data_IF_065952341290
#
_entry.id   IF_065952341290
#
_cell.length_a   1.000
_cell.length_b   1.000
_cell.length_c   1.000
_cell.angle_alpha   90.00
_cell.angle_beta   90.00
_cell.angle_gamma   90.00
#
_symmetry.space_group_name_H-M   'P 1'
#
loop_
_entity.id
_entity.type
_entity.pdbx_description
1 polymer ?
#
# COMPACT_ATOMS: atom_id res chain seq x y z
N UNK A 1 75.10 -39.45 -15.92
CA UNK A 1 75.28 -38.17 -17.07
C UNK A 1 74.28 -37.51 -17.74
N UNK A 2 74.28 -36.15 -17.56
CA UNK A 2 73.53 -35.33 -17.89
C UNK A 2 72.41 -35.25 -18.98
N UNK A 3 71.10 -35.40 -19.04
CA UNK A 3 70.76 -33.63 -19.38
C UNK A 3 69.03 -33.88 -18.95
N UNK A 4 68.70 -32.60 -18.31
CA UNK A 4 67.89 -31.47 -18.59
C UNK A 4 66.53 -31.31 -18.08
N UNK A 5 66.19 -30.65 -17.20
CA UNK A 5 64.83 -29.73 -17.28
C UNK A 5 63.79 -29.52 -18.32
N UNK A 6 62.85 -29.79 -18.12
CA UNK A 6 61.90 -28.41 -18.62
C UNK A 6 60.26 -28.43 -18.08
N UNK A 7 60.18 -27.57 -17.26
CA UNK A 7 58.80 -27.75 -16.91
C UNK A 7 58.15 -26.57 -18.13
N UNK A 8 56.79 -27.11 -18.11
CA UNK A 8 55.76 -26.47 -19.23
C UNK A 8 54.70 -26.16 -18.39
N UNK A 9 55.06 -24.82 -17.97
CA UNK A 9 53.64 -23.77 -17.64
C UNK A 9 52.87 -23.71 -18.42
N UNK A 10 51.72 -23.65 -18.57
CA UNK A 10 50.43 -23.34 -19.19
C UNK A 10 49.96 -22.44 -18.96
N UNK A 11 50.43 -21.22 -19.57
CA UNK A 11 49.69 -19.45 -19.11
C UNK A 11 48.48 -20.11 -20.46
N UNK A 12 47.35 -19.77 -19.72
CA UNK A 12 46.02 -19.59 -20.41
C UNK A 12 45.69 -18.38 -20.81
N UNK A 13 46.04 -17.48 -22.07
CA UNK A 13 45.32 -16.36 -22.29
C UNK A 13 44.26 -16.65 -22.34
N UNK A 14 43.70 -15.78 -22.10
CA UNK A 14 42.18 -15.41 -21.75
C UNK A 14 42.14 -14.27 -22.96
N UNK A 15 41.25 -14.74 -24.17
CA UNK A 15 41.11 -13.83 -24.82
C UNK A 15 40.14 -12.46 -24.53
N UNK A 16 40.65 -11.03 -24.61
CA UNK A 16 39.78 -10.09 -24.47
C UNK A 16 39.29 -9.75 -25.88
N UNK A 17 38.23 -9.42 -26.46
CA UNK A 17 37.88 -9.26 -27.69
C UNK A 17 37.82 -7.77 -27.51
N UNK A 18 39.47 -7.12 -27.89
CA UNK A 18 38.79 -5.78 -28.43
C UNK A 18 38.28 -5.02 -29.03
N UNK A 19 37.09 -4.49 -28.95
CA UNK A 19 36.54 -3.75 -30.38
C UNK A 19 37.24 -2.71 -30.36
N UNK A 20 38.25 -2.56 -31.46
CA UNK A 20 39.40 -1.12 -32.17
C UNK A 20 37.94 -0.49 -32.47
N UNK A 21 38.53 0.99 -32.03
CA UNK A 21 37.49 1.85 -32.72
C UNK A 21 38.40 2.07 -34.04
N UNK A 22 37.46 1.79 -35.09
CA UNK A 22 38.13 2.08 -36.84
C UNK A 22 37.68 3.61 -36.94
N UNK A 23 38.83 4.74 -36.51
CA UNK A 23 38.71 5.91 -37.38
C UNK A 23 38.70 5.97 -38.93
N UNK A 24 37.48 6.15 -39.47
CA UNK A 24 37.38 6.26 -40.40
C UNK A 24 37.11 7.96 -41.11
N UNK A 25 38.33 8.26 -41.63
CA UNK A 25 38.51 9.50 -41.72
C UNK A 25 38.07 9.38 -43.71
N UNK A 26 36.87 9.41 -44.00
CA UNK A 26 36.99 9.63 -45.86
C UNK A 26 35.55 10.85 -45.92
N UNK A 27 36.20 11.58 -46.74
CA UNK A 27 35.26 12.40 -47.08
C UNK A 27 34.37 12.57 -48.00
N UNK A 28 33.35 13.46 -47.73
CA UNK A 28 32.14 13.50 -48.36
C UNK A 28 31.43 12.88 -49.18
N UNK A 29 30.26 11.82 -48.34
CA UNK A 29 28.98 11.41 -49.48
C UNK A 29 27.73 12.36 -48.21
N UNK A 30 27.34 12.92 -48.61
CA UNK A 30 25.91 13.27 -48.07
C UNK A 30 25.40 11.88 -47.60
N UNK A 31 25.06 11.70 -46.59
CA UNK A 31 23.94 10.94 -45.98
C UNK A 31 23.54 11.42 -44.73
N UNK A 32 22.13 11.91 -44.80
CA UNK A 32 21.28 11.82 -43.77
C UNK A 32 20.89 10.97 -42.33
N UNK A 33 22.38 10.48 -42.05
CA UNK A 33 22.31 9.69 -40.86
C UNK A 33 22.86 10.44 -39.95
N UNK A 34 21.24 10.57 -38.86
CA UNK A 34 21.14 11.28 -37.70
C UNK A 34 22.26 11.04 -36.66
N UNK A 35 23.45 11.48 -36.85
CA UNK A 35 24.47 11.30 -35.78
C UNK A 35 24.06 10.81 -34.24
N UNK A 36 24.44 9.83 -33.37
CA UNK A 36 24.21 9.43 -32.35
C UNK A 36 25.21 10.49 -31.48
N UNK A 37 25.26 11.53 -31.18
CA UNK A 37 26.34 12.48 -30.53
C UNK A 37 26.27 12.90 -29.29
N UNK A 38 24.57 12.59 -28.50
CA UNK A 38 23.98 13.67 -27.49
C UNK A 38 24.17 11.83 -26.60
N UNK A 39 24.39 12.18 -25.18
CA UNK A 39 24.17 11.15 -23.91
C UNK A 39 22.85 11.20 -23.39
N UNK A 40 22.09 10.36 -22.89
CA UNK A 40 21.41 9.98 -21.92
C UNK A 40 21.81 9.73 -20.80
N UNK A 41 22.22 9.88 -19.76
CA UNK A 41 22.29 9.24 -18.38
C UNK A 41 21.33 9.00 -17.88
N UNK A 42 20.69 7.64 -17.37
CA UNK A 42 19.93 7.15 -16.61
C UNK A 42 19.90 6.38 -15.28
N UNK A 43 19.48 7.03 -14.41
CA UNK A 43 19.49 6.87 -13.04
C UNK A 43 18.22 6.11 -12.33
N UNK A 44 18.25 5.52 -11.16
CA UNK A 44 17.17 5.24 -10.39
C UNK A 44 17.07 5.56 -8.96
N UNK A 45 16.10 6.28 -8.25
CA UNK A 45 15.84 6.26 -7.06
C UNK A 45 14.84 5.36 -5.96
N UNK A 46 14.14 5.49 -4.76
CA UNK A 46 13.03 5.23 -4.48
C UNK A 46 12.43 6.76 -4.56
N UNK A 47 11.20 6.52 -4.19
CA UNK A 47 9.99 7.56 -5.19
C UNK A 47 9.91 8.63 -3.55
N UNK A 48 9.91 7.38 -2.22
CA UNK A 48 9.66 8.75 -1.27
C UNK A 48 9.77 7.74 0.52
N UNK A 49 10.63 8.31 1.11
CA UNK A 49 11.22 7.86 2.73
C UNK A 49 12.63 7.56 2.54
N UNK A 50 13.27 7.95 3.75
CA UNK A 50 14.40 7.78 3.96
C UNK A 50 14.79 6.13 4.08
N UNK A 51 15.47 5.61 3.57
CA UNK A 51 15.80 3.93 2.88
C UNK A 51 14.92 3.54 2.02
N UNK A 52 14.35 4.68 0.96
CA UNK A 52 13.84 4.13 0.02
C UNK A 52 14.51 3.14 -0.88
N UNK A 53 14.10 1.93 -1.07
CA UNK A 53 15.08 0.76 -1.85
C UNK A 53 14.54 1.02 -3.90
N UNK A 54 15.15 0.50 -4.21
CA UNK A 54 15.14 0.22 -5.87
C UNK A 54 15.09 -1.33 -6.03
N UNK A 55 13.93 -2.16 -6.91
CA UNK A 55 14.01 -3.38 -7.02
C UNK A 55 14.53 -3.33 -8.11
N UNK A 56 15.87 -3.97 -7.86
CA UNK A 56 16.46 -4.47 -9.70
C UNK A 56 16.37 -6.16 -9.97
N UNK A 57 16.55 -6.11 -11.38
CA UNK A 57 17.03 -5.42 -12.14
C UNK A 57 15.59 -4.31 -12.53
N UNK A 58 15.67 -3.12 -13.36
CA UNK A 58 15.02 -2.02 -13.95
C UNK A 58 15.15 -2.05 -15.75
N UNK A 59 14.68 -2.87 -15.78
CA UNK A 59 14.05 -2.56 -17.80
C UNK A 59 13.64 -0.72 -18.03
N UNK A 60 14.18 -0.29 -18.53
CA UNK A 60 14.40 0.75 -19.34
C UNK A 60 13.92 0.95 -20.80
N UNK A 61 13.48 1.43 -20.76
CA UNK A 61 12.67 1.75 -22.26
C UNK A 61 12.46 3.69 -22.63
N UNK A 62 13.37 3.76 -24.23
CA UNK A 62 13.37 4.96 -24.10
C UNK A 62 12.83 5.27 -25.87
N UNK A 63 11.14 5.87 -25.74
CA UNK A 63 10.59 6.56 -26.93
C UNK A 63 11.08 8.05 -27.42
N UNK A 64 10.85 8.26 -28.45
CA UNK A 64 10.48 9.48 -29.15
C UNK A 64 8.91 9.81 -30.17
N UNK A 65 8.34 10.30 -29.50
CA UNK A 65 6.96 10.52 -29.53
C UNK A 65 6.38 8.64 -29.32
N UNK A 66 5.62 7.61 -30.20
CA UNK A 66 5.52 6.57 -29.86
C UNK A 66 6.54 5.55 -30.62
N UNK A 67 7.51 5.51 -30.96
CA UNK A 67 8.32 5.16 -31.30
C UNK A 67 9.60 4.34 -30.59
N UNK A 68 9.80 2.94 -29.67
CA UNK A 68 10.48 2.77 -28.75
C UNK A 68 12.45 3.21 -29.41
N UNK A 69 12.71 3.44 -28.92
CA UNK A 69 14.76 3.79 -29.67
C UNK A 69 15.51 3.05 -29.14
N UNK A 70 15.40 2.85 -28.01
CA UNK A 70 16.40 1.28 -27.41
C UNK A 70 15.11 1.20 -25.90
N UNK A 71 15.53 -0.31 -25.18
CA UNK A 71 15.33 -0.48 -24.51
C UNK A 71 16.55 -1.48 -23.75
N UNK A 72 17.23 -1.31 -22.44
CA UNK A 72 17.89 -1.66 -21.71
C UNK A 72 17.72 -1.82 -20.62
N UNK A 73 18.50 -2.38 -19.65
CA UNK A 73 18.64 -2.72 -18.27
C UNK A 73 19.72 -2.41 -17.50
N UNK A 74 19.26 -1.58 -16.27
CA UNK A 74 20.27 -1.62 -15.16
C UNK A 74 19.83 -2.47 -14.03
N UNK A 75 20.86 -2.86 -13.70
CA UNK A 75 21.06 -4.47 -13.23
C UNK A 75 21.62 -4.27 -11.38
N UNK A 76 22.28 -3.06 -11.01
CA UNK A 76 21.79 -2.83 -9.70
C UNK A 76 22.19 -1.04 -9.25
N UNK A 77 22.20 -0.90 -7.87
CA UNK A 77 22.37 0.95 -7.42
C UNK A 77 23.33 1.26 -7.99
N UNK A 78 24.59 0.72 -8.16
CA UNK A 78 25.84 1.46 -8.23
C UNK A 78 25.74 2.05 -9.83
N UNK A 79 25.34 1.11 -11.06
CA UNK A 79 25.38 1.39 -12.54
C UNK A 79 24.26 2.77 -12.84
N UNK A 80 24.98 3.41 -13.72
CA UNK A 80 24.84 4.29 -14.67
C UNK A 80 24.18 4.08 -15.73
N UNK A 81 23.18 3.94 -16.30
CA UNK A 81 22.77 3.65 -17.77
C UNK A 81 23.35 4.75 -18.75
N UNK A 82 23.89 4.84 -19.78
CA UNK A 82 24.56 5.54 -20.51
C UNK A 82 24.11 5.31 -21.90
N UNK A 83 23.24 6.33 -22.84
CA UNK A 83 22.76 6.02 -24.23
C UNK A 83 22.78 7.06 -24.90
N UNK A 84 23.59 6.70 -25.80
CA UNK A 84 23.33 7.29 -26.88
C UNK A 84 22.11 7.73 -27.79
N UNK A 85 22.43 8.94 -28.32
CA UNK A 85 21.01 8.92 -28.81
C UNK A 85 21.30 10.35 -29.92
N UNK A 86 20.81 10.68 -30.55
CA UNK A 86 20.82 11.93 -31.69
C UNK A 86 19.82 12.84 -30.44
N UNK A 87 19.72 14.53 -30.91
CA UNK A 87 19.05 15.47 -30.55
C UNK A 87 17.63 15.44 -30.42
N UNK A 88 16.94 15.89 -29.49
CA UNK A 88 15.45 15.84 -29.57
C UNK A 88 14.52 15.56 -28.17
N UNK A 89 13.62 15.29 -28.31
CA UNK A 89 12.88 15.21 -27.28
C UNK A 89 12.23 13.56 -26.84
N UNK A 90 12.61 13.27 -25.49
CA UNK A 90 12.59 11.70 -25.44
C UNK A 90 11.68 11.28 -24.12
N UNK A 91 10.70 10.51 -23.86
CA UNK A 91 10.14 9.89 -22.64
C UNK A 91 10.51 8.54 -22.47
N UNK A 92 10.85 8.35 -21.40
CA UNK A 92 12.13 7.71 -20.48
C UNK A 92 10.94 6.69 -19.71
N UNK A 93 10.92 5.99 -19.90
CA UNK A 93 9.82 4.77 -18.71
C UNK A 93 10.98 3.62 -17.93
N UNK A 94 10.94 3.17 -16.93
CA UNK A 94 11.71 2.11 -16.43
C UNK A 94 10.53 1.67 -15.10
N UNK A 95 10.99 -0.03 -15.44
CA UNK A 95 10.10 -0.84 -14.77
C UNK A 95 11.08 -1.81 -13.82
N UNK A 96 11.07 -1.48 -12.50
CA UNK A 96 11.55 -2.26 -11.70
C UNK A 96 12.08 -3.63 -11.21
N UNK A 97 12.41 -4.35 -10.78
CA UNK A 97 11.74 -5.65 -10.36
C UNK A 97 11.72 -7.21 -11.25
N UNK A 98 12.21 -6.47 -12.63
CA UNK A 98 11.23 -7.47 -13.52
C UNK A 98 12.65 -8.15 -14.15
N UNK A 99 13.18 -9.42 -14.56
CA UNK A 99 14.13 -10.05 -15.15
C UNK A 99 13.25 -10.63 -16.02
N UNK A 100 14.27 -10.48 -17.34
CA UNK A 100 13.63 -11.52 -18.28
C UNK A 100 13.71 -13.00 -17.85
N UNK A 101 13.97 -13.61 -16.91
CA UNK A 101 13.60 -14.98 -16.42
C UNK A 101 12.29 -15.30 -15.78
N UNK A 102 11.54 -14.03 -15.76
CA UNK A 102 10.66 -13.89 -14.54
C UNK A 102 9.36 -13.98 -15.51
N UNK A 103 9.80 -13.00 -16.57
CA UNK A 103 9.03 -11.82 -17.42
C UNK A 103 9.16 -11.83 -18.80
N UNK A 104 7.84 -12.10 -19.56
CA UNK A 104 7.96 -11.74 -20.83
C UNK A 104 8.60 -9.97 -20.89
N UNK A 105 9.63 -9.79 -21.48
CA UNK A 105 9.40 -8.28 -21.80
C UNK A 105 9.58 -7.97 -23.19
N UNK A 106 8.84 -6.91 -23.57
CA UNK A 106 8.61 -5.91 -24.65
C UNK A 106 10.25 -5.79 -25.52
N UNK A 107 10.44 -5.71 -26.76
CA UNK A 107 11.59 -5.76 -27.58
C UNK A 107 11.78 -4.35 -27.71
N UNK A 108 12.61 -3.52 -28.57
CA UNK A 108 12.63 -2.16 -29.33
C UNK A 108 11.17 -2.00 -30.36
N UNK A 109 11.32 -3.39 -30.83
CA UNK A 109 10.29 -3.30 -32.11
C UNK A 109 8.85 -3.63 -31.76
N UNK A 110 8.52 -3.66 -30.83
CA UNK A 110 7.39 -3.98 -30.32
C UNK A 110 6.96 -3.55 -29.01
N UNK A 111 7.74 -3.00 -28.60
CA UNK A 111 7.46 -1.91 -27.25
C UNK A 111 6.60 -1.19 -27.66
N UNK A 112 5.53 -0.70 -26.96
CA UNK A 112 4.19 0.56 -26.79
C UNK A 112 4.40 0.49 -25.31
N UNK A 113 3.88 2.04 -24.57
CA UNK A 113 3.82 2.21 -23.82
C UNK A 113 2.91 1.63 -22.88
N UNK A 114 1.51 0.64 -23.40
CA UNK A 114 0.70 0.29 -23.09
C UNK A 114 0.94 -1.43 -23.12
N UNK A 115 1.95 -1.71 -24.02
CA UNK A 115 2.66 -3.40 -23.63
C UNK A 115 3.04 -3.97 -22.33
N UNK A 116 2.35 -4.73 -22.38
CA UNK A 116 2.32 -5.40 -20.77
C UNK A 116 3.13 -6.29 -20.57
N UNK A 117 4.25 -6.06 -19.29
CA UNK A 117 5.08 -7.06 -18.70
C UNK A 117 4.54 -7.80 -18.00
N UNK A 118 4.18 -9.24 -18.94
CA UNK A 118 3.93 -10.46 -18.18
C UNK A 118 4.24 -11.29 -17.84
N UNK A 119 3.97 -11.91 -16.43
CA UNK A 119 4.61 -13.12 -15.83
C UNK A 119 4.60 -14.15 -16.43
N UNK A 120 6.02 -14.93 -16.27
CA UNK A 120 5.90 -16.09 -17.53
C UNK A 120 5.62 -17.10 -16.49
N UNK A 121 4.76 -18.23 -17.01
CA UNK A 121 3.99 -19.13 -16.50
C UNK A 121 4.95 -19.75 -15.30
N UNK A 122 4.28 -20.16 -14.16
CA UNK A 122 4.70 -20.79 -13.34
C UNK A 122 5.96 -19.74 -12.16
N UNK A 123 5.95 -18.42 -12.26
CA UNK A 123 6.51 -17.81 -11.70
C UNK A 123 5.81 -16.84 -11.02
N UNK A 124 6.35 -16.21 -10.22
CA UNK A 124 5.78 -15.18 -8.81
C UNK A 124 6.08 -13.74 -8.81
N UNK A 125 5.55 -12.99 -8.67
CA UNK A 125 5.40 -11.50 -8.68
C UNK A 125 6.64 -10.89 -8.02
N UNK A 126 7.35 -9.86 -8.41
CA UNK A 126 8.53 -9.74 -7.41
C UNK A 126 8.13 -8.47 -6.82
N UNK A 127 8.94 -7.63 -6.64
CA UNK A 127 9.29 -6.32 -5.91
C UNK A 127 8.53 -5.20 -7.34
N UNK A 128 7.71 -5.05 -8.21
CA UNK A 128 7.50 -4.38 -8.75
C UNK A 128 7.36 -3.04 -9.08
N UNK A 129 8.24 -2.04 -9.82
CA UNK A 129 8.07 -0.84 -9.20
C UNK A 129 8.08 -0.07 -10.93
N UNK A 130 7.64 1.53 -10.71
CA UNK A 130 7.84 2.15 -12.03
C UNK A 130 7.65 3.34 -11.61
N UNK A 131 8.46 3.80 -12.56
CA UNK A 131 9.23 5.61 -12.90
C UNK A 131 8.53 6.35 -14.61
N UNK A 132 8.49 7.51 -14.71
CA UNK A 132 8.90 7.87 -15.96
C UNK A 132 9.19 9.45 -15.85
N UNK A 133 10.05 10.29 -17.05
CA UNK A 133 10.43 11.20 -17.38
C UNK A 133 10.44 11.45 -18.75
N UNK A 134 10.12 12.91 -18.99
CA UNK A 134 10.59 13.17 -20.48
C UNK A 134 11.95 14.13 -19.93
N UNK A 135 12.98 14.33 -21.07
CA UNK A 135 13.70 14.37 -21.21
C UNK A 135 14.09 15.03 -22.71
N UNK A 136 15.14 16.23 -22.87
CA UNK A 136 15.21 17.30 -24.32
C UNK A 136 16.98 16.84 -24.36
N UNK A 137 17.13 16.44 -25.10
CA UNK A 137 18.77 16.11 -25.47
C UNK A 137 18.87 17.00 -26.37
N UNK A 138 20.10 18.00 -26.44
CA UNK A 138 20.68 19.10 -27.30
C UNK A 138 22.30 18.06 -28.01
N UNK A 139 21.96 18.68 -29.38
CA UNK A 139 23.19 18.18 -29.71
C UNK A 139 24.49 18.09 -29.23
N UNK A 140 25.56 16.95 -29.00
CA UNK A 140 26.35 16.89 -28.48
C UNK A 140 26.38 16.84 -26.73
N UNK A 141 25.04 17.05 -26.46
CA UNK A 141 25.23 17.41 -24.83
C UNK A 141 24.76 16.24 -24.16
N UNK A 142 25.33 15.94 -22.96
CA UNK A 142 24.84 15.07 -21.48
C UNK A 142 23.62 15.35 -20.86
N UNK A 143 22.72 14.62 -21.06
CA UNK A 143 21.86 15.14 -19.53
C UNK A 143 21.62 13.55 -18.63
N UNK A 144 21.35 14.06 -17.45
CA UNK A 144 20.78 12.97 -16.43
C UNK A 144 19.70 12.77 -16.45
N UNK A 145 18.89 11.96 -16.37
CA UNK A 145 17.85 11.73 -15.67
C UNK A 145 17.68 10.75 -14.39
N UNK A 146 16.90 11.22 -13.33
CA UNK A 146 17.00 10.87 -11.94
C UNK A 146 15.78 10.08 -11.62
N UNK A 147 15.30 8.67 -11.85
CA UNK A 147 13.68 8.15 -12.12
C UNK A 147 13.70 8.07 -10.60
N UNK A 148 12.52 8.56 -9.94
CA UNK A 148 11.52 7.92 -8.40
C UNK A 148 11.08 6.91 -8.91
N UNK A 149 11.42 5.74 -8.49
CA UNK A 149 10.99 4.67 -8.75
C UNK A 149 9.84 4.02 -7.27
N UNK A 150 8.67 4.25 -8.08
CA UNK A 150 7.18 4.16 -6.91
C UNK A 150 6.81 2.47 -7.22
N UNK A 151 6.52 1.70 -5.79
CA UNK A 151 6.18 0.49 -5.86
C UNK A 151 4.82 0.27 -6.31
N UNK A 152 4.49 -0.70 -6.64
CA UNK A 152 3.39 -0.85 -7.86
C UNK A 152 2.78 -2.60 -6.99
N UNK A 153 3.53 -2.72 -6.56
CA UNK A 153 2.85 -4.07 -5.75
C UNK A 153 2.90 -3.93 -4.08
N UNK A 154 1.93 -4.74 -3.57
CA UNK A 154 2.05 -4.77 -2.24
C UNK A 154 2.75 -6.22 -1.75
N UNK A 155 2.89 -6.18 -0.50
CA UNK A 155 3.43 -7.49 0.21
C UNK A 155 2.70 -8.49 0.92
N UNK A 156 2.02 -9.24 0.81
CA UNK A 156 1.84 -10.20 1.57
C UNK A 156 3.08 -10.38 2.14
N UNK A 157 2.88 -10.24 4.07
CA UNK A 157 4.55 -10.52 4.34
C UNK A 157 4.10 -11.71 5.13
N UNK A 158 2.73 -11.51 6.28
CA UNK A 158 2.31 -12.42 7.07
C UNK A 158 0.71 -13.27 6.87
N UNK A 159 0.69 -14.34 7.49
CA UNK A 159 -0.73 -14.90 7.29
C UNK A 159 -0.79 -16.10 8.05
N UNK A 160 -1.71 -15.50 9.04
CA UNK A 160 -1.99 -16.27 10.17
C UNK A 160 -3.18 -16.53 10.14
N UNK A 161 -3.78 -17.93 10.64
CA UNK A 161 -5.05 -18.70 11.04
C UNK A 161 -5.24 -19.59 12.37
N UNK A 162 -5.35 -19.13 13.45
CA UNK A 162 -5.61 -19.29 14.36
C UNK A 162 -6.47 -20.45 15.49
N UNK A 163 -6.57 -21.33 16.18
CA UNK A 163 -7.33 -22.56 16.74
C UNK A 163 -8.33 -22.63 15.09
N UNK A 164 -8.09 -23.34 14.15
CA UNK A 164 -7.87 -23.83 13.16
C UNK A 164 -8.89 -25.24 13.80
N UNK A 165 -9.79 -26.16 13.23
CA UNK A 165 -10.04 -27.30 13.20
C UNK A 165 -8.44 -28.41 13.49
N UNK A 166 -8.57 -29.40 14.53
CA UNK A 166 -7.33 -29.86 14.21
C UNK A 166 -7.77 -31.22 12.88
N UNK A 167 -8.73 -31.66 12.62
CA UNK A 167 -9.46 -32.22 11.64
C UNK A 167 -8.94 -31.42 10.22
N UNK A 168 -8.69 -30.27 9.85
CA UNK A 168 -8.25 -29.56 9.19
C UNK A 168 -6.99 -29.91 8.49
N UNK A 169 -7.00 -30.46 7.03
CA UNK A 169 -6.09 -31.02 5.88
C UNK A 169 -5.66 -29.89 5.23
N UNK A 170 -6.26 -28.83 4.85
CA UNK A 170 -5.58 -27.35 4.25
C UNK A 170 -6.37 -26.18 4.36
N UNK A 171 -5.79 -25.51 4.47
CA UNK A 171 -6.37 -23.97 4.51
C UNK A 171 -5.37 -23.25 3.47
N UNK A 172 -5.96 -22.03 3.29
CA UNK A 172 -5.66 -21.55 1.73
C UNK A 172 -6.28 -19.82 1.85
N UNK A 173 -5.64 -18.86 1.49
CA UNK A 173 -6.44 -17.42 2.09
C UNK A 173 -6.67 -16.77 0.16
N UNK A 174 -7.41 -16.51 0.03
CA UNK A 174 -7.58 -16.01 -1.96
C UNK A 174 -7.71 -14.50 -1.47
N UNK A 175 -6.89 -13.99 -2.32
CA UNK A 175 -7.53 -12.40 -2.48
C UNK A 175 -7.72 -12.61 -4.10
N UNK A 176 -9.29 -11.33 -4.10
CA UNK A 176 -9.34 -11.08 -5.53
C UNK A 176 -10.25 -9.72 -5.50
N UNK A 177 -10.80 -9.20 -6.82
CA UNK A 177 -9.92 -9.42 -8.17
C UNK A 177 -9.08 -8.64 -7.70
N UNK A 178 -7.90 -8.83 -8.45
CA UNK A 178 -6.57 -8.14 -8.17
C UNK A 178 -6.18 -7.37 -9.87
N UNK A 179 -5.47 -6.52 -10.20
CA UNK A 179 -4.30 -6.83 -11.20
C UNK A 179 -3.98 -7.29 -11.29
N UNK A 180 -3.84 -8.38 -12.83
CA UNK A 180 -2.53 -9.09 -13.42
C UNK A 180 -1.24 -8.79 -14.00
N UNK A 181 -0.97 -7.28 -14.48
CA UNK A 181 0.21 -7.01 -14.53
C UNK A 181 0.17 -5.46 -15.05
N UNK A 182 1.52 -4.94 -14.80
CA UNK A 182 1.63 -3.50 -15.03
C UNK A 182 2.17 -3.69 -16.72
N UNK A 183 1.91 -2.20 -17.48
CA UNK A 183 2.36 -1.92 -18.43
C UNK A 183 4.29 -1.23 -18.36
N UNK A 184 4.45 -1.00 -19.57
CA UNK A 184 5.76 0.15 -19.83
C UNK A 184 5.42 1.23 -19.40
N UNK A 185 4.19 1.86 -19.40
CA UNK A 185 4.12 3.11 -18.79
C UNK A 185 3.54 3.49 -17.35
N UNK A 186 3.59 2.08 -16.77
CA UNK A 186 3.69 1.90 -15.55
C UNK A 186 2.05 1.95 -14.59
N UNK A 187 1.50 1.58 -15.78
CA UNK A 187 -0.31 1.47 -15.29
C UNK A 187 -0.37 0.05 -15.16
N UNK A 188 -1.72 0.08 -14.10
CA UNK A 188 -2.18 -1.66 -14.09
C UNK A 188 -2.77 -1.97 -15.19
N UNK A 189 -2.96 -3.37 -16.01
CA UNK A 189 -3.33 -3.78 -17.19
C UNK A 189 -3.75 -5.46 -16.69
N UNK A 190 -5.29 -5.86 -17.59
CA UNK A 190 -6.02 -6.98 -17.15
C UNK A 190 -6.97 -7.01 -15.75
N UNK A 191 -7.49 -7.57 -16.05
CA UNK A 191 -8.59 -7.11 -14.48
C UNK A 191 -8.98 -8.76 -14.20
N UNK A 192 -9.21 -8.99 -12.91
CA UNK A 192 -10.18 -10.35 -12.02
C UNK A 192 -9.02 -11.51 -12.05
N UNK A 193 -7.96 -10.52 -12.03
CA UNK A 193 -6.80 -11.76 -11.00
C UNK A 193 -7.19 -12.47 -9.79
N UNK A 194 -7.05 -13.30 -9.52
CA UNK A 194 -6.69 -13.66 -7.87
C UNK A 194 -5.18 -14.44 -7.61
N UNK A 195 -5.47 -13.98 -6.24
CA UNK A 195 -4.27 -14.85 -5.78
C UNK A 195 -4.42 -15.97 -4.39
N UNK A 196 -4.15 -17.17 -4.40
CA UNK A 196 -3.92 -18.13 -3.40
C UNK A 196 -2.65 -18.30 -2.92
N UNK A 197 -2.91 -17.95 -1.46
CA UNK A 197 -1.88 -18.36 -0.78
C UNK A 197 -2.17 -19.47 0.52
N UNK A 198 -1.05 -20.41 -0.03
CA UNK A 198 -1.34 -21.77 0.82
C UNK A 198 -0.63 -21.87 2.22
N UNK A 199 -1.58 -21.96 3.20
CA UNK A 199 -0.99 -21.85 4.47
C UNK A 199 -0.62 -23.21 5.42
N UNK A 200 0.55 -23.06 6.15
CA UNK A 200 1.24 -24.65 6.54
C UNK A 200 0.59 -25.03 7.84
N UNK A 201 0.43 -25.94 8.29
CA UNK A 201 -0.17 -26.44 9.83
C UNK A 201 1.13 -26.46 10.86
N UNK A 202 1.02 -25.64 11.78
CA UNK A 202 1.53 -25.72 13.07
C UNK A 202 1.66 -26.74 14.20
N UNK A 203 3.18 -26.70 14.86
CA UNK A 203 3.14 -27.48 15.67
C UNK A 203 1.81 -28.16 16.59
N UNK A 204 1.25 -26.44 17.12
CA UNK A 204 0.18 -26.55 17.62
C UNK A 204 -0.93 -27.43 16.99
N UNK A 205 -1.04 -28.30 15.55
CA UNK A 205 -2.03 -28.54 14.72
C UNK A 205 -3.44 -27.82 15.21
N UNK A 206 -3.17 -26.45 15.13
CA UNK A 206 -4.22 -25.47 15.40
C UNK A 206 -4.27 -24.59 14.28
N UNK A 207 -2.62 -23.96 14.52
CA UNK A 207 -2.51 -22.50 13.75
C UNK A 207 -1.80 -23.10 12.63
N UNK A 208 -2.09 -22.55 11.30
CA UNK A 208 -2.19 -22.50 10.23
C UNK A 208 -1.32 -20.60 9.78
N UNK A 209 0.18 -20.70 9.13
CA UNK A 209 0.87 -19.59 8.36
C UNK A 209 1.31 -19.81 6.82
N UNK A 210 1.46 -18.85 6.53
CA UNK A 210 1.84 -19.00 4.93
C UNK A 210 3.56 -19.43 5.13
N UNK A 211 4.21 -19.89 4.08
CA UNK A 211 5.30 -20.36 4.00
C UNK A 211 6.32 -19.28 2.87
N UNK A 212 6.19 -18.28 3.61
CA UNK A 212 7.34 -17.28 3.24
C UNK A 212 6.24 -15.96 2.63
N UNK A 213 6.53 -14.38 2.63
CA UNK A 213 5.87 -13.41 2.09
C UNK A 213 5.38 -13.51 0.18
N UNK A 214 4.25 -13.25 -0.32
CA UNK A 214 4.07 -12.89 -1.52
C UNK A 214 3.98 -11.74 -1.96
N UNK A 215 4.59 -11.22 -3.27
CA UNK A 215 3.88 -9.60 -3.63
C UNK A 215 2.86 -10.05 -4.98
N UNK A 216 1.73 -8.85 -4.41
CA UNK A 216 0.51 -8.67 -4.96
C UNK A 216 0.61 -7.44 -6.02
N UNK A 217 0.09 -7.37 -6.82
CA UNK A 217 -1.04 -5.96 -7.72
C UNK A 217 -1.97 -6.06 -6.46
N UNK A 218 -2.06 -4.48 -6.48
CA UNK A 218 -3.63 -4.26 -5.50
C UNK A 218 -4.66 -4.33 -6.49
N UNK A 219 -5.87 -4.44 -5.90
CA UNK A 219 -6.84 -4.51 -6.39
C UNK A 219 -7.66 -4.09 -7.53
N UNK A 220 -8.29 -5.20 -8.78
CA UNK A 220 -8.75 -4.13 -9.76
C UNK A 220 -10.06 -3.40 -9.70
N UNK A 221 -10.68 -3.72 -8.73
CA UNK A 221 -12.29 -3.39 -8.40
C UNK A 221 -12.53 -3.00 -6.78
N UNK A 222 -13.27 -2.16 -6.54
CA UNK A 222 -13.67 -2.56 -4.60
C UNK A 222 -15.04 -2.79 -4.64
N UNK A 223 -15.35 -3.38 -3.59
CA UNK A 223 -14.70 -3.77 -2.61
C UNK A 223 -13.86 -5.23 -2.91
N UNK A 224 -12.64 -5.31 -2.72
CA UNK A 224 -11.73 -6.82 -3.09
C UNK A 224 -12.01 -7.70 -1.93
N UNK A 225 -11.91 -8.34 -2.06
CA UNK A 225 -12.62 -9.93 -1.28
C UNK A 225 -10.90 -10.38 -0.82
N UNK A 226 -10.87 -10.94 0.79
CA UNK A 226 -9.74 -12.02 1.57
C UNK A 226 -11.27 -13.10 2.12
N UNK A 227 -10.57 -14.37 1.25
CA UNK A 227 -11.46 -15.19 1.42
C UNK A 227 -10.38 -16.46 1.98
N UNK A 228 -10.77 -16.44 3.57
CA UNK A 228 -9.88 -17.87 4.08
C UNK A 228 -10.68 -19.27 3.81
N UNK A 229 -10.35 -20.06 3.41
CA UNK A 229 -10.49 -21.37 3.02
C UNK A 229 -10.37 -22.46 4.05
N UNK A 230 -11.15 -23.30 4.77
CA UNK A 230 -10.41 -24.26 5.44
C UNK A 230 -11.30 -25.56 4.85
N UNK A 231 -10.39 -26.70 4.86
CA UNK A 231 -11.01 -28.12 4.76
C UNK A 231 -10.77 -28.77 5.29
N UNK A 232 -12.03 -29.87 5.23
CA UNK A 232 -12.08 -30.85 6.56
C UNK A 232 -12.87 -31.82 5.90
N UNK A 233 -12.26 -32.99 6.22
CA UNK A 233 -12.86 -34.28 5.63
C UNK A 233 -13.39 -34.37 4.11
N UNK A 234 -13.19 -32.96 3.45
CA UNK A 234 -12.92 -33.35 1.86
C UNK A 234 -13.53 -32.25 1.57
N UNK A 235 -14.29 -31.64 2.60
CA UNK A 235 -15.31 -30.36 2.45
C UNK A 235 -14.71 -29.18 3.04
N UNK A 236 -14.76 -28.12 1.81
CA UNK A 236 -13.85 -26.94 2.13
C UNK A 236 -15.25 -26.01 2.89
N UNK A 237 -15.21 -25.65 3.24
CA UNK A 237 -15.77 -23.57 4.18
C UNK A 237 -15.15 -22.38 3.86
N UNK A 238 -15.66 -21.70 3.28
CA UNK A 238 -14.95 -20.40 2.82
C UNK A 238 -16.01 -19.47 3.51
N UNK A 239 -14.77 -18.65 3.89
CA UNK A 239 -15.96 -17.02 4.85
C UNK A 239 -14.21 -16.11 3.91
N UNK A 240 -15.02 -14.51 3.67
CA UNK A 240 -14.83 -13.92 2.86
C UNK A 240 -15.17 -12.32 3.75
N UNK A 241 -14.31 -11.78 4.04
CA UNK A 241 -14.24 -10.14 3.67
C UNK A 241 -13.70 -9.53 2.65
N UNK A 242 -14.84 -8.84 2.84
CA UNK A 242 -14.78 -7.17 1.44
C UNK A 242 -14.30 -6.33 2.19
N UNK A 243 -12.67 -5.93 1.81
CA UNK A 243 -12.29 -4.46 2.24
C UNK A 243 -12.79 -3.82 1.30
N UNK A 244 -12.75 -2.59 1.73
CA UNK A 244 -13.05 -1.57 0.76
C UNK A 244 -11.99 -0.62 0.24
N UNK A 245 -10.73 -0.29 0.91
CA UNK A 245 -9.87 0.87 0.47
C UNK A 245 -8.24 0.14 0.60
N UNK A 246 -8.13 -0.67 1.36
CA UNK A 246 -7.21 -1.05 2.25
C UNK A 246 -5.90 -1.80 1.24
N UNK A 247 -5.89 -2.32 0.26
CA UNK A 247 -4.90 -3.79 -0.35
C UNK A 247 -4.08 -2.58 -1.50
N UNK A 248 -3.51 -1.88 -1.22
CA UNK A 248 -2.62 -1.09 -1.64
C UNK A 248 -1.06 -0.83 -1.95
N UNK A 249 -0.39 -0.74 -3.41
CA UNK A 249 0.66 -0.89 -3.40
C UNK A 249 1.55 -0.45 -2.46
N UNK A 250 2.80 -0.65 -2.17
CA UNK A 250 3.75 0.06 -0.99
C UNK A 250 3.26 -0.21 0.07
N UNK A 251 2.78 -1.20 0.48
CA UNK A 251 2.09 -1.90 2.11
C UNK A 251 2.49 -3.45 1.64
N UNK A 252 3.25 -3.46 3.06
CA UNK A 252 3.01 -4.87 3.84
C UNK A 252 2.08 -5.31 4.33
N UNK A 253 1.42 -6.42 4.07
CA UNK A 253 -0.01 -6.28 4.74
C UNK A 253 0.58 -8.43 5.18
N UNK A 254 -0.40 -7.38 6.48
CA UNK A 254 -0.02 -8.79 7.22
C UNK A 254 -1.79 -9.51 7.49
N UNK A 255 -2.22 -10.68 7.65
CA UNK A 255 -3.42 -10.86 8.15
C UNK A 255 -3.15 -12.07 9.15
N UNK A 256 -3.97 -12.16 10.44
CA UNK A 256 -3.99 -12.38 10.92
C UNK A 256 -5.24 -12.89 11.44
N UNK A 257 -5.79 -13.83 11.73
CA UNK A 257 -7.71 -14.27 11.87
C UNK A 257 -7.42 -15.71 13.00
N UNK A 258 -8.63 -15.54 13.35
CA UNK A 258 -9.05 -16.99 14.56
C UNK A 258 -10.27 -17.30 14.47
N UNK A 259 -10.19 -18.91 14.10
CA UNK A 259 -11.31 -19.54 13.84
C UNK A 259 -12.12 -19.45 15.92
N UNK A 260 -13.56 -19.76 15.37
CA UNK A 260 -14.39 -19.87 16.75
C UNK A 260 -15.20 -20.69 16.31
N UNK A 261 -15.73 -21.82 17.46
CA UNK A 261 -16.26 -23.07 17.58
C UNK A 261 -17.65 -23.11 18.43
N UNK A 262 -18.12 -21.46 18.41
CA UNK A 262 -19.53 -21.15 18.67
C UNK A 262 -20.64 -21.52 17.40
N UNK A 263 -21.30 -22.17 17.56
CA UNK A 263 -22.88 -22.73 16.41
C UNK A 263 -22.53 -22.42 15.09
N UNK A 264 -21.27 -23.31 14.46
CA UNK A 264 -20.64 -23.30 13.32
C UNK A 264 -20.39 -21.69 12.96
N UNK A 265 -18.91 -21.86 13.04
CA UNK A 265 -17.95 -21.02 11.88
C UNK A 265 -17.83 -19.30 12.20
N UNK A 266 -17.76 -18.70 13.02
CA UNK A 266 -17.17 -17.35 13.31
C UNK A 266 -15.76 -17.28 12.99
N UNK A 267 -15.17 -16.45 11.84
CA UNK A 267 -13.52 -16.08 11.73
C UNK A 267 -13.60 -14.48 11.95
N UNK A 268 -12.84 -14.59 12.89
CA UNK A 268 -12.35 -12.62 13.40
C UNK A 268 -10.88 -12.89 12.89
N UNK A 269 -10.68 -11.82 12.70
CA UNK A 269 -8.79 -11.15 12.44
C UNK A 269 -8.63 -9.54 12.12
N UNK A 270 -7.97 -9.43 11.81
CA UNK A 270 -7.41 -8.20 11.57
C UNK A 270 -6.03 -8.02 10.22
N UNK A 271 -5.91 -7.13 9.15
CA UNK A 271 -5.71 -6.72 8.53
C UNK A 271 -4.37 -5.83 8.67
N UNK A 272 -3.40 -5.87 8.91
CA UNK A 272 -2.17 -4.91 9.16
C UNK A 272 -1.92 -4.37 7.78
N UNK A 273 -1.33 -3.37 7.99
CA UNK A 273 -0.52 -2.98 7.10
C UNK A 273 0.58 -1.96 6.96
N UNK A 274 1.55 -1.74 6.60
CA UNK A 274 2.69 -0.96 6.83
C UNK A 274 3.25 -0.19 5.66
N UNK A 275 2.80 0.65 5.35
CA UNK A 275 3.95 1.42 4.74
C UNK A 275 5.08 1.70 5.12
N UNK A 276 6.41 1.41 4.22
CA UNK A 276 7.77 1.50 4.94
C UNK A 276 7.85 2.82 6.26
N UNK A 277 6.35 3.35 6.41
CA UNK A 277 6.79 4.79 6.90
C UNK A 277 5.48 4.90 7.90
N UNK A 278 5.14 3.86 7.78
CA UNK A 278 3.60 3.39 8.97
C UNK A 278 2.66 2.62 8.85
N UNK A 279 1.97 2.06 9.79
CA UNK A 279 1.06 1.05 9.99
C UNK A 279 -0.50 1.23 9.86
N UNK A 280 -0.78 0.55 9.67
CA UNK A 280 -2.58 0.46 9.88
C UNK A 280 -3.00 -0.78 10.14
N UNK A 281 -4.25 -0.84 10.90
CA UNK A 281 -5.00 -2.02 11.17
C UNK A 281 -6.12 -1.98 11.19
N UNK A 282 -6.64 -3.50 10.53
CA UNK A 282 -8.37 -3.12 10.13
C UNK A 282 -8.83 -4.50 10.93
N UNK A 283 -9.98 -4.79 11.37
CA UNK A 283 -10.92 -5.65 12.14
C UNK A 283 -11.44 -6.42 11.43
N UNK A 284 -11.96 -7.76 11.29
CA UNK A 284 -12.92 -8.35 10.38
C UNK A 284 -13.54 -9.51 11.44
N UNK A 285 -14.73 -9.76 11.00
CA UNK A 285 -15.61 -10.60 12.17
C UNK A 285 -16.04 -11.29 10.19
N UNK A 286 -16.53 -12.93 10.49
CA UNK A 286 -17.40 -13.54 9.50
C UNK A 286 -18.55 -14.56 10.41
N UNK A 287 -19.17 -14.91 9.90
CA UNK A 287 -19.57 -16.28 10.16
C UNK A 287 -20.08 -17.11 9.05
N UNK A 288 -21.03 -17.82 8.87
CA UNK A 288 -21.74 -18.71 8.30
C UNK A 288 -21.91 -18.03 6.89
N UNK A 289 -23.46 -16.84 7.50
CA UNK A 289 -23.27 -16.18 6.13
C UNK A 289 -23.14 -15.16 5.80
N UNK A 290 -21.84 -15.21 5.98
CA UNK A 290 -20.72 -13.75 5.55
C UNK A 290 -20.14 -12.86 6.15
N UNK A 291 -19.61 -11.85 5.62
CA UNK A 291 -19.66 -10.69 6.58
C UNK A 291 -20.13 -9.51 7.57
N UNK A 292 -19.90 -9.75 8.54
CA UNK A 292 -20.39 -8.66 8.91
C UNK A 292 -19.21 -7.44 8.81
N UNK A 293 -19.02 -6.61 8.54
CA UNK A 293 -18.45 -5.39 9.29
C UNK A 293 -19.08 -5.11 10.46
N UNK A 294 -18.50 -4.94 11.94
CA UNK A 294 -18.94 -4.19 12.95
C UNK A 294 -20.36 -3.16 12.72
N UNK A 295 -21.11 -3.14 12.00
CA UNK A 295 -22.66 -2.30 11.59
C UNK A 295 -23.13 -2.37 13.20
N UNK A 296 -23.87 -1.67 13.56
CA UNK A 296 -24.68 -1.69 15.01
C UNK A 296 -26.39 -2.18 14.38
N UNK A 297 -26.55 -3.15 14.35
CA UNK A 297 -27.48 -3.96 14.37
C UNK A 297 -28.41 -3.48 16.16
N UNK A 298 -29.08 -2.80 16.00
CA UNK A 298 -29.64 -2.63 17.52
C UNK A 298 -31.13 -3.80 17.06
N UNK A 299 -31.24 -4.27 18.46
CA UNK A 299 -32.67 -4.81 18.82
C UNK A 299 -32.37 -5.24 20.86
N UNK A 300 -33.04 -4.67 21.14
CA UNK A 300 -32.68 -4.62 22.96
C UNK A 300 -33.26 -5.88 23.45
N UNK A 301 -33.08 -5.49 24.97
CA UNK A 301 -33.09 -6.61 26.02
C UNK A 301 -32.26 -6.10 27.16
N UNK A 302 -32.87 -5.34 27.83
CA UNK A 302 -32.48 -5.24 29.30
C UNK A 302 -32.79 -5.93 29.98
N UNK A 303 -31.58 -6.20 31.11
CA UNK A 303 -31.69 -6.31 32.46
C UNK A 303 -29.94 -5.85 33.01
N UNK A 304 -29.61 -5.30 34.30
CA UNK A 304 -29.22 -5.55 35.52
C UNK A 304 -28.39 -6.20 36.07
N UNK A 305 -27.14 -5.66 36.10
CA UNK A 305 -26.19 -6.42 36.58
C UNK A 305 -24.70 -5.09 37.11
N UNK A 306 -24.52 -4.55 38.20
CA UNK A 306 -23.02 -3.77 38.30
C UNK A 306 -22.02 -4.61 38.22
N UNK A 307 -21.12 -4.39 37.02
CA UNK A 307 -19.85 -4.54 36.66
C UNK A 307 -19.11 -3.67 35.96
N UNK A 308 -18.12 -2.89 35.92
CA UNK A 308 -17.47 -1.83 35.57
C UNK A 308 -17.20 -2.26 33.98
N UNK A 309 -18.14 -1.86 33.16
CA UNK A 309 -17.73 -2.37 31.74
C UNK A 309 -17.11 -0.99 31.24
N UNK A 310 -16.31 -0.87 30.37
CA UNK A 310 -16.00 0.59 29.91
C UNK A 310 -16.86 1.28 29.63
N UNK A 311 -17.62 2.37 29.23
CA UNK A 311 -18.18 3.63 28.92
C UNK A 311 -18.17 2.82 27.33
N UNK A 312 -19.85 2.87 27.18
CA UNK A 312 -20.21 2.21 25.75
C UNK A 312 -19.91 3.74 24.58
N UNK A 313 -20.03 2.96 23.50
CA UNK A 313 -20.60 4.65 22.57
C UNK A 313 -21.63 5.01 22.43
N UNK A 314 -21.97 6.39 22.24
CA UNK A 314 -23.35 6.75 22.85
C UNK A 314 -23.21 7.71 24.13
N UNK A 315 -22.12 6.51 25.45
CA UNK A 315 -22.42 7.15 26.61
C UNK A 315 -22.05 8.24 26.90
N UNK A 316 -22.16 8.92 28.25
CA UNK A 316 -21.31 10.09 28.66
C UNK A 316 -20.31 9.87 29.32
N UNK A 317 -18.99 9.98 29.47
CA UNK A 317 -17.70 9.96 30.28
C UNK A 317 -17.08 11.39 30.61
N UNK A 318 -17.19 11.52 31.73
CA UNK A 318 -16.58 12.89 32.36
C UNK A 318 -17.72 14.15 31.75
N UNK A 319 -18.52 14.05 31.31
CA UNK A 319 -19.02 15.13 30.53
C UNK A 319 -19.38 15.31 29.18
N UNK A 320 -17.91 14.21 28.50
CA UNK A 320 -18.34 14.03 26.96
C UNK A 320 -19.04 13.12 26.30
N UNK A 321 -19.36 12.96 25.18
CA UNK A 321 -19.77 12.06 24.45
C UNK A 321 -18.78 10.95 23.92
N UNK A 322 -19.14 9.75 24.10
CA UNK A 322 -17.87 8.42 23.95
C UNK A 322 -18.28 8.73 22.16
N UNK A 323 -17.71 8.32 21.67
CA UNK A 323 -17.75 8.19 20.17
C UNK A 323 -16.75 6.59 20.00
N UNK A 324 -15.92 6.31 20.37
CA UNK A 324 -15.34 4.98 20.24
C UNK A 324 -14.53 4.38 21.42
N UNK A 325 -14.82 2.89 21.46
CA UNK A 325 -13.94 2.29 22.54
C UNK A 325 -13.08 0.94 22.29
N UNK A 326 -12.02 1.60 22.48
CA UNK A 326 -11.14 0.14 21.76
C UNK A 326 -10.42 -0.55 23.16
N UNK A 327 -11.08 -1.97 23.62
CA UNK A 327 -10.48 -2.27 24.52
C UNK A 327 -9.39 -3.11 24.40
N UNK A 328 -8.38 -3.05 25.21
CA UNK A 328 -6.76 -3.76 25.10
C UNK A 328 -7.00 -5.11 24.93
N UNK A 329 -6.03 -5.85 24.34
CA UNK A 329 -5.64 -7.00 25.09
C UNK A 329 -6.15 -7.69 26.10
N UNK A 330 -5.99 -6.98 27.08
CA UNK A 330 -5.80 -7.32 28.46
C UNK A 330 -7.18 -7.59 29.18
N UNK A 331 -8.01 -7.41 28.55
CA UNK A 331 -9.76 -6.87 28.87
C UNK A 331 -9.78 -6.06 30.18
N UNK A 332 -8.82 -5.43 30.81
CA UNK A 332 -8.68 -4.32 31.85
C UNK A 332 -8.46 -2.71 31.32
N UNK A 333 -7.72 -2.69 30.51
CA UNK A 333 -7.42 -1.07 30.30
C UNK A 333 -8.67 -1.23 28.77
N UNK A 334 -8.91 0.32 28.06
CA UNK A 334 -9.37 0.30 27.02
C UNK A 334 -8.89 1.84 26.57
N UNK A 335 -8.88 2.24 25.32
CA UNK A 335 -9.03 3.29 24.13
C UNK A 335 -10.47 4.01 24.70
N UNK A 336 -10.49 5.32 24.70
CA UNK A 336 -12.14 5.95 24.80
C UNK A 336 -11.75 7.15 23.97
N UNK A 337 -12.41 7.31 22.77
CA UNK A 337 -12.44 8.70 22.45
C UNK A 337 -13.63 9.81 22.38
N UNK A 338 -13.64 10.96 22.90
CA UNK A 338 -14.46 11.74 23.66
C UNK A 338 -14.42 12.94 22.91
N UNK A 339 -15.97 13.25 22.26
CA UNK A 339 -16.24 14.18 21.81
C UNK A 339 -16.70 15.27 23.23
N UNK A 340 -15.92 16.83 22.58
CA UNK A 340 -16.07 17.98 23.77
C UNK A 340 -17.74 18.23 23.59
N UNK A 341 -18.52 18.78 24.95
CA UNK A 341 -19.62 18.98 24.73
C UNK A 341 -20.13 20.59 24.45
N UNK A 342 -18.59 21.12 23.72
CA UNK A 342 -18.28 22.62 23.24
C UNK A 342 -17.92 22.05 21.70
N UNK A 343 -18.55 23.59 21.20
CA UNK A 343 -18.03 23.64 19.79
C UNK A 343 -18.57 25.33 19.57
N UNK A 344 -17.61 25.72 18.83
CA UNK A 344 -17.49 26.99 18.21
C UNK A 344 -17.41 27.20 17.04
N UNK A 345 -17.50 27.56 15.75
CA UNK A 345 -17.34 28.56 14.71
C UNK A 345 -16.00 29.09 14.70
N UNK A 346 -15.22 28.58 14.21
CA UNK A 346 -13.76 28.69 13.52
C UNK A 346 -13.68 29.90 12.37
N UNK A 347 -12.47 30.86 12.50
CA UNK A 347 -12.07 31.35 11.14
C UNK A 347 -11.08 31.28 10.65
N UNK A 348 -9.72 30.24 11.28
CA UNK A 348 -8.65 29.83 10.34
C UNK A 348 -7.89 28.58 11.08
N UNK A 349 -7.06 28.38 10.61
CA UNK A 349 -6.32 27.14 11.14
C UNK A 349 -5.61 27.47 12.25
N UNK A 350 -5.17 28.73 12.85
CA UNK A 350 -4.55 29.08 13.68
C UNK A 350 -5.89 29.68 14.82
N UNK A 351 -6.98 29.93 14.93
CA UNK A 351 -7.93 30.23 15.40
C UNK A 351 -8.40 28.77 15.73
N UNK A 352 -8.28 27.47 14.99
CA UNK A 352 -8.93 26.11 15.39
C UNK A 352 -8.00 25.57 16.45
N UNK A 353 -6.69 25.76 16.10
CA UNK A 353 -6.18 25.08 17.37
C UNK A 353 -5.95 26.18 18.85
N UNK A 354 -5.89 27.41 18.08
CA UNK A 354 -6.06 28.00 19.31
C UNK A 354 -7.39 27.83 20.49
N UNK A 355 -7.89 27.23 20.25
CA UNK A 355 -9.82 27.37 20.58
C UNK A 355 -10.08 25.88 21.70
N UNK A 356 -9.08 24.91 21.04
CA UNK A 356 -9.28 23.14 21.55
C UNK A 356 -8.90 23.56 23.02
N UNK A 357 -8.22 24.42 23.42
CA UNK A 357 -7.98 24.75 24.79
C UNK A 357 -9.75 25.20 25.47
N UNK A 358 -9.52 26.08 25.03
CA UNK A 358 -11.36 26.86 25.59
C UNK A 358 -12.75 26.02 25.36
N UNK A 359 -12.59 24.87 24.68
CA UNK A 359 -13.57 24.03 24.32
C UNK A 359 -13.72 22.77 24.86
N UNK A 360 -12.16 22.15 25.37
CA UNK A 360 -11.30 20.94 26.19
C UNK A 360 -13.08 20.97 27.28
N UNK A 361 -13.09 19.78 28.20
CA UNK A 361 -13.00 19.62 29.69
C UNK A 361 -12.41 19.79 30.43
N UNK A 362 -12.39 20.13 31.58
CA UNK A 362 -11.53 19.80 32.60
C UNK A 362 -10.99 18.97 33.05
N UNK A 363 -9.87 18.65 33.25
CA UNK A 363 -9.43 17.14 33.81
C UNK A 363 -9.48 16.23 32.33
N UNK A 364 -9.63 16.52 31.42
CA UNK A 364 -9.58 15.57 29.81
C UNK A 364 -8.28 16.46 29.21
N UNK A 365 -6.99 15.67 29.00
CA UNK A 365 -5.88 16.65 28.21
C UNK A 365 -5.88 16.18 26.95
N UNK A 366 -4.86 17.03 25.90
CA UNK A 366 -4.53 16.73 24.61
C UNK A 366 -6.05 16.74 23.50
N UNK A 367 -6.89 17.20 23.74
CA UNK A 367 -8.22 18.32 22.81
C UNK A 367 -7.32 18.35 21.48
N UNK A 368 -7.76 17.97 20.33
CA UNK A 368 -7.35 17.98 18.51
C UNK A 368 -8.46 18.20 17.43
N UNK A 369 -8.17 18.72 16.86
CA UNK A 369 -9.32 18.41 15.70
C UNK A 369 -9.42 16.93 15.23
N UNK A 370 -11.09 17.16 15.39
CA UNK A 370 -11.12 15.58 14.83
C UNK A 370 -10.51 15.40 13.37
N UNK A 371 -10.31 13.74 13.25
CA UNK A 371 -10.43 13.17 12.12
C UNK A 371 -11.11 13.04 11.16
N UNK A 372 -11.33 12.65 9.99
CA UNK A 372 -12.42 12.33 9.17
C UNK A 372 -13.47 11.20 10.04
N UNK A 373 -12.41 10.04 10.02
CA UNK A 373 -12.94 8.99 11.16
C UNK A 373 -13.88 9.37 12.16
N UNK A 374 -13.38 10.17 12.88
CA UNK A 374 -13.97 11.15 14.11
C UNK A 374 -15.25 11.61 14.18
N UNK A 375 -15.28 12.54 12.64
CA UNK A 375 -16.36 12.84 12.39
C UNK A 375 -17.61 12.47 11.95
N UNK A 376 -17.07 11.24 11.15
CA UNK A 376 -17.98 10.07 10.64
C UNK A 376 -18.63 9.62 12.00
N UNK A 377 -17.70 9.22 12.84
CA UNK A 377 -18.24 8.63 13.94
C UNK A 377 -19.47 9.80 14.77
N UNK A 378 -18.95 10.96 14.64
CA UNK A 378 -19.89 11.98 15.08
C UNK A 378 -21.11 12.49 14.60
N UNK A 379 -21.08 12.12 13.10
CA UNK A 379 -21.87 12.42 12.48
C UNK A 379 -23.10 11.42 12.41
N UNK A 380 -22.86 9.58 12.52
CA UNK A 380 -23.75 8.50 13.34
C UNK A 380 -24.17 8.56 14.43
N UNK A 381 -23.20 9.10 15.01
CA UNK A 381 -24.15 9.47 16.79
C UNK A 381 -24.90 10.84 16.96
N UNK A 382 -25.27 11.59 15.96
CA UNK A 382 -25.43 13.00 15.78
C UNK A 382 -26.49 13.34 16.98
N UNK A 383 -27.48 12.18 16.49
CA UNK A 383 -29.00 11.98 17.47
C UNK A 383 -28.76 12.05 19.46
N UNK A 384 -27.53 11.17 19.51
CA UNK A 384 -27.50 10.83 20.65
C UNK A 384 -26.45 11.30 21.93
N UNK A 385 -25.75 12.23 20.89
CA UNK A 385 -24.75 12.79 21.44
C UNK A 385 -25.44 14.25 22.12
N UNK A 386 -25.22 14.98 23.52
CA UNK A 386 -25.65 15.67 24.03
C UNK A 386 -24.39 16.58 24.49
N UNK A 387 -24.36 17.98 24.57
CA UNK A 387 -25.31 18.79 23.52
C UNK A 387 -25.64 18.60 21.98
N UNK A 388 -26.69 18.34 21.43
CA UNK A 388 -26.89 18.26 20.02
C UNK A 388 -26.19 18.87 19.48
N UNK A 389 -25.18 18.50 18.35
CA UNK A 389 -24.48 19.51 17.48
C UNK A 389 -25.40 20.50 16.52
N UNK A 390 -25.13 21.21 15.97
CA UNK A 390 -25.53 22.65 15.58
C UNK A 390 -25.74 21.89 14.05
N UNK A 391 -26.75 21.96 13.39
CA UNK A 391 -26.59 21.90 12.29
C UNK A 391 -25.96 22.42 11.08
N UNK A 392 -24.57 22.48 10.38
CA UNK A 392 -23.82 22.47 9.67
C UNK A 392 -22.60 21.94 9.13
N UNK A 393 -21.36 23.14 8.67
CA UNK A 393 -20.30 22.07 8.26
C UNK A 393 -19.37 21.98 9.58
N UNK A 394 -18.16 21.20 9.59
CA UNK A 394 -17.73 20.67 10.86
C UNK A 394 -16.21 20.62 10.31
N UNK A 395 -14.86 21.33 10.98
CA UNK A 395 -13.40 20.82 10.58
C UNK A 395 -13.30 19.75 10.92
N UNK A 396 -12.46 18.71 10.06
CA UNK A 396 -12.03 18.48 9.85
C UNK A 396 -10.37 18.34 9.31
N UNK A 397 -9.28 17.44 10.39
CA UNK A 397 -8.07 17.15 9.88
C UNK A 397 -7.72 16.07 8.91
N UNK A 398 -7.36 15.84 8.25
CA UNK A 398 -6.35 14.77 7.42
C UNK A 398 -5.03 14.31 8.15
N UNK A 399 -4.29 12.49 8.05
CA UNK A 399 -3.17 12.79 8.36
C UNK A 399 -2.10 13.50 7.59
N UNK A 400 -2.19 14.40 6.69
CA UNK A 400 -1.22 14.97 6.61
C UNK A 400 -1.57 16.80 7.37
N UNK A 401 -2.20 16.88 7.94
CA UNK A 401 -2.19 17.77 8.71
C UNK A 401 -3.27 19.14 7.73
N UNK A 402 -3.62 18.87 6.66
CA UNK A 402 -4.87 20.10 5.66
C UNK A 402 -5.80 19.64 6.63
N UNK A 403 -6.59 20.89 6.56
CA UNK A 403 -8.00 21.03 7.24
C UNK A 403 -8.59 20.60 5.76
N UNK A 404 -9.98 19.86 6.59
CA UNK A 404 -11.40 20.09 5.50
C UNK A 404 -12.57 20.22 6.31
N UNK A 405 -13.77 20.12 5.26
CA UNK A 405 -14.50 20.46 5.88
C UNK A 405 -16.05 19.25 5.51
N UNK A 406 -16.65 18.95 6.67
CA UNK A 406 -17.75 18.31 6.38
C UNK A 406 -19.20 18.23 7.06
N UNK A 407 -19.82 18.08 5.84
CA UNK A 407 -21.33 18.77 5.82
C UNK A 407 -22.21 17.68 6.83
N UNK A 408 -22.45 17.78 7.58
CA UNK A 408 -23.10 17.05 9.13
C UNK A 408 -24.54 15.97 7.76
N UNK A 409 -25.18 17.40 7.22
CA UNK A 409 -26.40 16.92 6.66
C UNK A 409 -26.55 15.92 5.71
N UNK A 410 -25.35 16.35 4.58
CA UNK A 410 -24.98 15.93 3.66
C UNK A 410 -23.90 14.52 3.61
N UNK A 411 -23.08 14.42 4.30
CA UNK A 411 -21.70 13.64 4.70
C UNK A 411 -20.65 14.13 3.62
N UNK A 412 -20.81 15.01 2.98
CA UNK A 412 -20.45 16.04 1.99
C UNK A 412 -18.84 16.34 2.38
N UNK A 413 -17.41 16.25 2.02
CA UNK A 413 -16.61 16.64 2.44
C UNK A 413 -15.96 17.61 1.06
N UNK A 414 -15.31 18.75 1.64
CA UNK A 414 -14.06 19.16 0.85
C UNK A 414 -12.93 20.21 1.31
N UNK A 415 -12.43 20.40 0.49
CA UNK A 415 -10.79 21.27 0.89
C UNK A 415 -11.40 22.75 1.90
N UNK A 416 -10.84 22.81 3.06
CA UNK A 416 -11.24 23.99 3.85
C UNK A 416 -10.63 25.16 3.23
N UNK A 417 -10.43 25.62 2.10
CA UNK A 417 -9.57 27.14 1.50
C UNK A 417 -9.87 27.75 2.08
N UNK A 418 -11.13 28.11 2.87
CA UNK A 418 -11.14 29.11 3.72
C UNK A 418 -12.31 28.74 4.60
N UNK A 419 -11.44 28.75 6.10
CA UNK A 419 -12.36 28.04 7.32
C UNK A 419 -13.24 29.02 7.98
N UNK A 420 -13.68 30.08 7.23
CA UNK A 420 -14.33 30.71 8.19
C UNK A 420 -15.81 30.33 8.12
N UNK A 421 -16.39 29.91 9.33
CA UNK A 421 -17.90 29.81 9.59
C UNK A 421 -17.89 28.42 10.15
N UNK A 422 -16.90 27.61 9.65
CA UNK A 422 -16.84 26.48 9.91
C UNK A 422 -16.77 25.69 11.51
N UNK A 423 -17.78 24.81 11.91
CA UNK A 423 -17.80 24.08 13.12
C UNK A 423 -16.41 23.65 13.68
N UNK A 424 -15.95 23.71 14.72
CA UNK A 424 -14.77 23.05 15.27
C UNK A 424 -15.93 22.63 16.63
N UNK A 425 -15.33 20.87 16.67
CA UNK A 425 -15.99 20.62 17.68
C UNK A 425 -14.88 19.54 18.35
N UNK A 426 -13.70 20.11 19.13
CA UNK A 426 -12.57 19.05 19.51
C UNK A 426 -12.90 18.06 20.03
N UNK A 427 -11.85 16.67 19.68
CA UNK A 427 -11.98 15.45 20.62
C UNK A 427 -10.37 15.29 21.07
N UNK A 428 -10.70 14.41 22.02
CA UNK A 428 -9.69 13.42 22.91
C UNK A 428 -9.86 12.32 22.86
N UNK A 429 -8.50 11.41 23.46
CA UNK A 429 -8.40 10.10 23.22
C UNK A 429 -8.06 9.65 25.32
N UNK A 430 -8.89 9.10 25.68
CA UNK A 430 -8.50 8.48 27.24
C UNK A 430 -8.18 6.89 27.26
N UNK A 431 -7.22 7.11 28.18
CA UNK A 431 -7.25 5.53 28.62
C UNK A 431 -7.83 5.52 29.59
N UNK A 432 -8.28 4.68 29.91
CA UNK A 432 -9.37 3.59 30.97
C UNK A 432 -9.02 2.46 31.62
N UNK A 433 -8.67 1.96 32.70
CA UNK A 433 -7.90 0.96 33.65
C UNK A 433 -9.29 0.58 34.60
N UNK A 434 -9.77 -0.64 34.40
CA UNK A 434 -10.25 -1.35 35.10
C UNK A 434 -9.35 -1.11 36.67
N UNK A 435 -10.38 -1.28 37.61
CA UNK A 435 -9.16 -0.89 39.21
C UNK A 435 -9.23 -2.81 39.82
#
# INVERSE_FOLDING_TARGET
>A
MKTKTLFASALAVLGLTACERTLDVGEDKTSTGQMKNSVLQVRTRGATGDGATVAYPVAVYVFQGDECKTSQAIGDEGQTLNIALTEGTYSVYAVGGVSASDYVLPTVSNALTTSAIALQEGKKLTDLMAASATVTLVDGGTNTVTLGMARKTMLIHDVTIKKVPSAATAVTVTIAPLWHSLTIGGTYSSTNGSSTITLTKQEDGRTWKNNGSAYLLPPSSQPASVSVNITVGGTTKTYTYNTSDELEAGYKINIDGTYTEAVGVNLTGTITGATWLGERTISFTFDEDGSSTSGNDNNGGDNGGDTQDFPSVGDTYQGCCVLAVTVEDDGQSAEVVLLSPNERAVTSASDAESALASLGVDGISDWTVPTKAQVDAFAAARNDVTPAPAAGIYLYKNNNGVYYQYNLATGATGSANYITGINLRPVAIVSITKE
#
